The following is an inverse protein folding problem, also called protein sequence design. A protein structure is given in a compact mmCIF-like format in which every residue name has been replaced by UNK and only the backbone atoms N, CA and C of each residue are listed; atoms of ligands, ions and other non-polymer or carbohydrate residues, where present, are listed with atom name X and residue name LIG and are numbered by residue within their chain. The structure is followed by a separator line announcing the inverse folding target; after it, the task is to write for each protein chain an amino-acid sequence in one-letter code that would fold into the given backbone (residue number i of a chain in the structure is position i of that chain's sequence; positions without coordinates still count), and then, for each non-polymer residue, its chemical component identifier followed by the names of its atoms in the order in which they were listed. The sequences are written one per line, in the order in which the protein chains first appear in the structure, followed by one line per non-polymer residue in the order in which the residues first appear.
data_IF_047225484982
#
_entry.id   IF_047225484982
#
_cell.length_a   1.000
_cell.length_b   1.000
_cell.length_c   1.000
_cell.angle_alpha   90.00
_cell.angle_beta   90.00
_cell.angle_gamma   90.00
#
_symmetry.space_group_name_H-M   'P 1'
#
loop_
_entity.id
_entity.type
_entity.pdbx_description
1 polymer ?
#
# COMPACT_ATOMS: atom_id res chain seq x y z
N UNK A 1 -19.80 30.14 -7.79
CA UNK A 1 -18.60 28.52 -7.53
C UNK A 1 -18.52 28.20 -6.59
N UNK A 2 -18.79 26.62 -6.23
CA UNK A 2 -19.23 26.24 -5.03
C UNK A 2 -17.86 26.07 -4.56
N UNK A 3 -17.58 26.07 -3.29
CA UNK A 3 -16.44 25.52 -2.83
C UNK A 3 -15.70 24.18 -2.80
N UNK A 4 -14.82 23.79 -2.79
CA UNK A 4 -14.10 22.26 -3.56
C UNK A 4 -14.62 21.55 -2.00
N UNK A 5 -15.63 20.56 -1.18
CA UNK A 5 -15.46 20.08 -0.12
C UNK A 5 -14.38 19.65 0.51
N UNK A 6 -13.15 18.85 -0.40
CA UNK A 6 -11.99 18.46 -0.09
C UNK A 6 -11.11 19.78 0.22
N UNK A 7 -11.34 20.90 0.12
CA UNK A 7 -10.58 21.96 0.91
C UNK A 7 -10.55 21.58 2.42
N UNK A 8 -11.19 21.29 3.05
CA UNK A 8 -11.59 21.12 4.78
C UNK A 8 -10.95 20.17 5.38
N UNK A 9 -10.12 18.86 4.09
CA UNK A 9 -9.58 17.71 4.72
C UNK A 9 -8.28 17.91 4.77
N UNK A 10 -7.69 18.15 6.02
CA UNK A 10 -5.99 18.35 6.36
C UNK A 10 -5.39 16.95 4.73
N UNK A 11 -4.38 17.88 4.27
CA UNK A 11 -3.02 17.54 3.72
C UNK A 11 -1.93 16.74 4.25
N UNK A 12 -0.93 16.11 3.61
CA UNK A 12 0.26 15.71 3.99
C UNK A 12 1.14 16.39 4.57
N UNK A 13 1.69 16.72 5.31
CA UNK A 13 2.52 17.84 5.60
C UNK A 13 4.39 17.68 4.53
N UNK A 14 4.53 16.60 3.82
CA UNK A 14 5.51 15.90 2.75
C UNK A 14 4.93 16.95 1.64
N UNK A 15 5.69 17.10 1.22
CA UNK A 15 5.64 17.97 -0.51
C UNK A 15 5.50 17.19 -1.36
N UNK A 16 4.00 16.73 -2.03
CA UNK A 16 3.33 15.42 -3.17
C UNK A 16 4.90 15.36 -4.33
N UNK A 17 5.22 15.76 -4.42
CA UNK A 17 6.38 15.89 -5.72
C UNK A 17 7.54 15.14 -5.24
N UNK A 18 7.51 15.46 -3.66
CA UNK A 18 9.09 15.01 -3.02
C UNK A 18 8.46 13.31 -2.77
N UNK A 19 7.15 13.12 -2.24
CA UNK A 19 6.86 12.10 -2.05
C UNK A 19 6.80 10.87 -2.46
N UNK A 20 6.17 11.12 -4.19
CA UNK A 20 6.31 10.60 -5.66
C UNK A 20 7.72 10.41 -6.00
N UNK A 21 8.53 10.90 -5.67
CA UNK A 21 10.35 10.96 -6.26
C UNK A 21 10.93 9.62 -5.36
N UNK A 22 10.04 9.87 -4.16
CA UNK A 22 11.15 8.68 -2.83
C UNK A 22 9.70 7.18 -3.42
N UNK A 23 8.59 7.32 -3.71
CA UNK A 23 8.09 6.25 -4.48
C UNK A 23 8.54 5.81 -6.18
N UNK A 24 9.21 6.38 -6.48
CA UNK A 24 9.67 5.92 -7.65
C UNK A 24 11.03 5.32 -7.41
N UNK A 25 11.45 5.78 -6.48
CA UNK A 25 12.99 5.48 -5.86
C UNK A 25 12.99 4.08 -5.74
N UNK A 26 11.67 4.06 -4.65
CA UNK A 26 11.31 2.48 -3.93
C UNK A 26 10.91 1.49 -5.19
N UNK A 27 10.10 2.03 -5.64
CA UNK A 27 9.70 1.30 -6.99
C UNK A 27 11.12 0.80 -7.60
N UNK A 28 12.51 1.51 -8.22
CA UNK A 28 13.36 0.83 -8.49
C UNK A 28 14.13 0.26 -7.78
N UNK A 29 14.03 -0.04 -6.50
CA UNK A 29 14.82 -0.94 -5.70
C UNK A 29 14.18 -2.65 -5.73
N UNK A 30 13.07 -2.38 -6.40
CA UNK A 30 12.53 -3.72 -7.20
C UNK A 30 13.05 -4.12 -8.04
N UNK A 31 14.21 -5.08 -8.04
CA UNK A 31 14.84 -5.32 -8.89
C UNK A 31 14.77 -6.51 -10.06
N UNK A 32 13.62 -7.73 -9.43
CA UNK A 32 13.16 -8.25 -9.92
C UNK A 32 12.07 -7.49 -11.04
N UNK A 33 12.14 -7.52 -12.54
CA UNK A 33 11.60 -7.07 -13.14
C UNK A 33 10.20 -7.22 -13.51
N UNK A 34 9.57 -8.63 -13.07
CA UNK A 34 8.13 -8.67 -13.48
C UNK A 34 7.45 -8.40 -12.17
N UNK A 35 7.95 -8.28 -10.69
CA UNK A 35 7.39 -7.85 -9.30
C UNK A 35 7.40 -6.01 -9.88
N UNK A 36 8.76 -5.70 -10.09
CA UNK A 36 8.13 -4.24 -10.51
C UNK A 36 7.17 -3.86 -11.66
N UNK A 37 7.34 -4.57 -12.78
CA UNK A 37 6.34 -4.15 -13.49
C UNK A 37 4.60 -4.44 -12.98
N UNK A 38 4.92 -5.08 -11.76
CA UNK A 38 3.44 -5.22 -11.00
C UNK A 38 2.82 -3.96 -10.73
N UNK A 39 3.99 -3.55 -9.65
CA UNK A 39 3.75 -2.06 -8.88
C UNK A 39 3.86 -1.09 -10.05
N UNK A 40 4.46 -0.72 -10.54
CA UNK A 40 4.60 0.08 -12.15
C UNK A 40 3.07 0.09 -12.96
N UNK A 41 2.36 -1.06 -13.00
CA UNK A 41 1.38 -1.01 -13.31
C UNK A 41 0.15 -0.76 -12.09
N UNK A 42 0.20 -1.16 -11.31
CA UNK A 42 -0.97 -0.64 -10.09
C UNK A 42 -1.04 0.69 -9.25
N UNK A 43 0.35 1.16 -9.42
CA UNK A 43 0.56 2.58 -8.48
C UNK A 43 0.56 3.71 -9.63
N UNK A 44 1.23 3.89 -11.17
CA UNK A 44 1.61 4.61 -11.45
C UNK A 44 0.37 4.79 -13.04
N UNK A 45 0.69 3.51 -13.61
CA UNK A 45 -0.65 3.39 -14.84
C UNK A 45 -1.76 3.01 -14.51
N UNK A 46 -2.13 2.19 -14.02
CA UNK A 46 -3.71 1.52 -13.68
C UNK A 46 -4.53 2.62 -13.40
N UNK A 47 -5.94 2.28 -13.27
CA UNK A 47 -6.83 2.93 -12.80
C UNK A 47 -6.85 3.15 -11.46
N UNK A 48 -6.13 2.82 -10.74
CA UNK A 48 -5.87 4.18 -9.11
C UNK A 48 -4.85 4.51 -9.11
N UNK A 49 -4.23 5.18 -9.89
CA UNK A 49 -2.98 5.62 -9.98
C UNK A 49 -3.33 6.77 -9.64
N UNK A 50 -3.96 8.24 -10.10
CA UNK A 50 -4.73 9.35 -9.33
C UNK A 50 -5.11 9.22 -7.95
N UNK A 51 -6.12 7.91 -7.82
CA UNK A 51 -6.66 8.04 -6.23
C UNK A 51 -5.45 7.32 -5.83
N UNK A 52 -4.53 6.92 -5.62
CA UNK A 52 -3.23 6.53 -5.15
C UNK A 52 -2.55 7.49 -4.51
N UNK A 53 -2.44 8.59 -5.41
CA UNK A 53 -1.74 9.99 -4.99
C UNK A 53 -2.59 10.68 -3.85
N UNK A 54 -3.74 10.70 -3.99
CA UNK A 54 -5.29 11.69 -3.19
C UNK A 54 -5.37 10.77 -1.81
N UNK A 55 -5.95 9.79 -1.92
CA UNK A 55 -6.31 9.13 -0.67
C UNK A 55 -5.43 9.28 0.34
N UNK A 56 -6.30 9.14 1.67
CA UNK A 56 -6.07 9.24 2.57
C UNK A 56 -5.96 7.30 3.07
N UNK A 57 -4.73 7.66 4.62
CA UNK A 57 -4.67 5.63 4.66
C UNK A 57 -5.23 5.50 5.95
N UNK A 58 -6.20 6.44 6.55
CA UNK A 58 -7.06 5.95 7.57
C UNK A 58 -8.40 7.29 7.49
N UNK A 59 -9.34 6.61 8.17
CA UNK A 59 -10.72 7.68 8.49
C UNK A 59 -10.19 8.65 9.04
N UNK A 60 -9.95 7.92 10.45
CA UNK A 60 -9.72 8.55 11.96
C UNK A 60 -8.51 7.79 12.23
N UNK A 61 -7.30 8.71 12.18
CA UNK A 61 -5.96 7.86 12.75
C UNK A 61 -4.73 8.33 12.08
N UNK A 62 -3.96 7.60 12.24
CA UNK A 62 -2.55 7.95 11.40
C UNK A 62 -2.78 8.13 9.67
N UNK A 63 -2.10 9.20 9.23
CA UNK A 63 -2.36 9.47 7.91
C UNK A 63 -3.58 9.58 7.56
N UNK A 64 -4.56 10.16 8.18
CA UNK A 64 -5.87 10.47 8.22
C UNK A 64 -5.77 12.30 7.21
N UNK A 65 -5.60 12.28 6.13
CA UNK A 65 -5.18 13.01 5.25
C UNK A 65 -5.13 12.93 3.59
N UNK A 66 -5.20 14.12 3.14
CA UNK A 66 -5.18 13.57 1.24
C UNK A 66 -3.65 13.41 1.38
N UNK A 67 -3.76 12.39 0.78
CA UNK A 67 -1.68 12.01 0.54
C UNK A 67 -1.86 10.80 1.35
N UNK A 68 -2.15 10.44 2.43
CA UNK A 68 -1.82 10.09 3.38
C UNK A 68 -1.61 8.65 3.36
N UNK A 69 -2.15 7.80 1.98
CA UNK A 69 -1.75 6.71 1.52
C UNK A 69 -0.06 6.54 1.07
N UNK A 70 -0.46 7.34 0.21
CA UNK A 70 1.43 7.42 -0.18
C UNK A 70 2.59 7.92 0.67
N UNK A 71 2.04 8.69 1.82
CA UNK A 71 3.25 9.32 2.53
C UNK A 71 3.30 7.55 3.69
N UNK A 72 2.24 6.87 3.86
CA UNK A 72 2.33 5.66 4.56
C UNK A 72 3.05 4.67 4.13
N UNK A 73 2.93 4.81 2.51
CA UNK A 73 3.50 3.78 1.52
C UNK A 73 4.91 3.93 1.40
N UNK A 74 5.43 5.16 1.52
CA UNK A 74 6.74 5.75 1.36
C UNK A 74 7.49 5.12 2.62
N UNK A 75 7.37 5.44 4.01
CA UNK A 75 7.32 5.51 5.15
C UNK A 75 7.77 3.91 5.28
N UNK A 76 6.82 2.68 5.09
CA UNK A 76 7.04 1.60 5.30
C UNK A 76 7.99 1.09 4.07
N UNK A 77 7.56 1.56 3.17
CA UNK A 77 9.22 1.07 1.68
C UNK A 77 10.54 1.80 2.24
N UNK A 78 10.39 2.86 2.97
CA UNK A 78 11.82 2.86 3.37
C UNK A 78 12.80 2.28 4.59
N UNK A 79 11.34 1.94 5.50
CA UNK A 79 11.62 0.56 6.62
C UNK A 79 12.42 -0.87 6.32
N UNK A 80 10.93 -0.98 5.12
CA UNK A 80 12.13 -2.12 4.49
C UNK A 80 13.19 -2.56 3.75
N UNK A 81 13.52 -1.19 3.20
CA UNK A 81 15.19 -0.93 2.96
C UNK A 81 15.94 -1.45 3.70
N UNK A 82 15.91 -0.74 5.07
CA UNK A 82 16.80 -0.93 6.29
C UNK A 82 17.29 -2.23 7.12
N UNK A 83 15.62 -2.89 6.82
CA UNK A 83 15.02 -3.86 7.09
C UNK A 83 15.91 -5.47 6.47
N UNK A 84 15.73 -4.98 5.44
CA UNK A 84 16.95 -5.67 4.12
C UNK A 84 18.11 -6.05 4.40
N UNK A 85 18.72 -4.90 4.73
CA UNK A 85 20.58 -5.04 5.00
C UNK A 85 20.62 -5.71 6.19
N UNK A 86 19.40 -5.29 7.07
CA UNK A 86 20.10 -6.05 8.36
C UNK A 86 19.46 -7.68 8.57
N UNK A 87 18.37 -8.25 6.95
CA UNK A 87 18.37 -9.57 7.46
C UNK A 87 18.21 -10.08 6.09
N UNK A 88 19.72 -10.12 5.48
CA UNK A 88 20.03 -10.35 3.90
C UNK A 88 19.68 -11.82 3.55
N UNK A 89 18.46 -12.52 3.94
CA UNK A 89 17.95 -13.55 3.85
C UNK A 89 16.39 -13.71 3.51
N UNK A 90 15.81 -12.27 3.57
CA UNK A 90 14.95 -11.88 3.33
C UNK A 90 14.57 -11.79 1.75
N UNK A 91 13.45 -12.40 0.96
CA UNK A 91 13.92 -11.37 -0.36
C UNK A 91 12.91 -10.07 -0.65
N UNK A 92 13.82 -9.24 -0.44
CA UNK A 92 14.36 -7.70 -0.65
C UNK A 92 12.80 -7.82 -2.15
N UNK A 93 13.59 -8.26 -2.97
CA UNK A 93 12.04 -7.62 -4.18
C UNK A 93 10.87 -8.18 -3.89
N UNK A 94 9.92 -9.22 -3.03
CA UNK A 94 9.07 -9.46 -2.92
C UNK A 94 8.87 -8.66 -1.97
N UNK A 95 9.47 -8.62 -0.47
CA UNK A 95 9.03 -7.72 0.24
C UNK A 95 8.78 -5.87 0.05
N UNK A 96 9.71 -5.68 -0.85
CA UNK A 96 9.23 -4.06 -1.30
C UNK A 96 8.38 -4.13 -1.88
N UNK A 97 7.98 -4.57 -3.09
CA UNK A 97 7.03 -4.71 -3.95
C UNK A 97 5.84 -4.64 -3.04
N UNK A 98 5.60 -5.63 -2.13
CA UNK A 98 4.53 -6.28 -0.96
C UNK A 98 4.13 -4.95 -0.66
N UNK A 99 5.35 -4.09 0.55
CA UNK A 99 5.30 -3.31 1.01
C UNK A 99 4.60 -1.53 0.19
N UNK A 100 4.86 -1.36 -1.09
CA UNK A 100 4.28 -0.66 -1.72
C UNK A 100 2.88 -0.84 -2.42
N UNK A 101 2.45 -1.84 -2.59
CA UNK A 101 1.37 -2.54 -2.62
C UNK A 101 0.23 -2.99 -1.60
N UNK A 102 0.80 -3.02 -0.42
CA UNK A 102 0.09 -3.84 0.70
C UNK A 102 -1.50 -3.09 1.11
N UNK A 103 -1.39 -1.80 0.94
CA UNK A 103 -2.70 -0.46 1.04
C UNK A 103 -3.13 -0.07 -0.18
N UNK A 104 -2.85 -0.69 -1.52
CA UNK A 104 -3.44 0.08 -2.66
C UNK A 104 -4.85 -0.36 -2.73
N UNK A 105 -5.86 -0.99 -2.15
CA UNK A 105 -7.12 -1.20 -2.07
C UNK A 105 -8.37 -0.06 -1.46
N UNK A 106 -7.03 0.94 -0.60
CA UNK A 106 -7.88 1.82 0.27
C UNK A 106 -8.37 3.06 -1.12
N UNK A 107 -7.57 3.13 -1.82
CA UNK A 107 -7.94 4.02 -3.27
C UNK A 107 -9.53 3.51 -3.64
N UNK A 108 -10.16 2.55 -3.72
CA UNK A 108 -11.67 2.05 -3.64
C UNK A 108 -11.98 1.91 -2.44
N UNK A 109 -11.72 2.08 -1.18
CA UNK A 109 -12.20 1.61 0.15
C UNK A 109 -12.94 2.83 0.57
N UNK A 110 -11.91 3.84 0.47
CA UNK A 110 -12.70 5.81 1.07
C UNK A 110 -13.17 6.55 -0.09
N UNK A 111 -14.57 7.04 0.42
CA UNK A 111 -15.06 8.36 -0.47
C UNK A 111 -14.54 9.42 0.50
N UNK A 112 -14.11 10.61 0.01
CA UNK A 112 -13.99 12.05 1.11
C UNK A 112 -14.48 12.91 0.08
N UNK A 113 -15.22 14.16 0.89
CA UNK A 113 -15.68 15.32 0.24
C UNK A 113 -15.43 16.17 1.26
N UNK A 114 -16.05 17.08 1.98
CA UNK A 114 -16.54 17.32 3.36
C UNK A 114 -15.52 16.51 4.37
N UNK A 115 -15.71 15.43 4.64
CA UNK A 115 -15.01 14.31 5.30
C UNK A 115 -14.73 12.87 4.56
N UNK A 116 -13.72 12.15 4.99
CA UNK A 116 -13.52 10.73 4.74
C UNK A 116 -14.53 10.22 5.33
N UNK A 117 -15.46 9.19 4.06
CA UNK A 117 -16.36 8.46 4.64
C UNK A 117 -15.61 7.18 4.08
N UNK A 118 -16.44 5.74 4.16
CA UNK A 118 -15.99 4.45 3.40
C UNK A 118 -16.82 4.83 1.72
N UNK A 119 -16.84 4.37 1.20
CA UNK A 119 -17.44 4.28 -0.45
C UNK A 119 -17.86 2.84 -0.27
N UNK A 120 -19.42 2.86 -1.07
CA UNK A 120 -20.06 1.06 -0.99
C UNK A 120 -19.47 0.24 -1.14
N UNK A 121 -18.36 0.01 -1.63
CA UNK A 121 -17.40 -0.81 -2.08
C UNK A 121 -16.42 -1.05 -0.91
N UNK A 122 -15.58 -0.26 -0.10
CA UNK A 122 -15.09 -0.19 0.87
C UNK A 122 -16.06 -0.62 1.88
N UNK A 123 -17.01 -0.52 2.04
CA UNK A 123 -18.02 -0.84 3.24
C UNK A 123 -18.34 -2.55 2.94
N UNK A 124 -18.47 -3.01 2.18
CA UNK A 124 -18.92 -3.98 1.46
C UNK A 124 -17.90 -5.35 1.61
N UNK A 125 -16.30 -4.70 0.99
CA UNK A 125 -15.17 -5.73 0.64
C UNK A 125 -13.76 -5.56 1.54
N UNK A 126 -14.25 -3.92 1.86
CA UNK A 126 -12.73 -3.50 2.42
C UNK A 126 -11.46 -3.56 1.62
N UNK A 127 -10.01 -2.69 2.41
CA UNK A 127 -9.44 -2.57 1.28
C UNK A 127 -8.61 -3.47 1.11
N UNK A 128 -8.37 -4.73 1.91
CA UNK A 128 -7.50 -5.53 1.82
C UNK A 128 -8.47 -6.75 0.34
N UNK A 129 -9.27 -6.76 -0.11
CA UNK A 129 -10.21 -7.76 -1.04
C UNK A 129 -9.81 -6.63 -2.42
N UNK A 130 -10.25 -5.45 -2.15
CA UNK A 130 -10.24 -4.39 -3.26
C UNK A 130 -8.54 -4.41 -3.27
N UNK A 131 -7.62 -4.05 -2.50
CA UNK A 131 -6.39 -4.54 -3.01
C UNK A 131 -5.90 -5.27 -3.59
N UNK A 132 -6.44 -6.99 -3.20
CA UNK A 132 -6.20 -7.87 -4.17
C UNK A 132 -6.50 -8.02 -5.16
N UNK A 133 -7.92 -7.49 -5.57
CA UNK A 133 -8.50 -7.45 -6.99
C UNK A 133 -7.34 -6.31 -8.25
N UNK A 134 -7.22 -5.31 -7.77
CA UNK A 134 -6.27 -4.45 -8.27
C UNK A 134 -4.59 -5.16 -8.78
N UNK A 135 -4.57 -5.86 -7.51
CA UNK A 135 -2.59 -6.20 -7.57
C UNK A 135 -3.36 -7.84 -8.69
N UNK A 136 -4.22 -8.01 -8.35
CA UNK A 136 -4.68 -9.26 -9.57
C UNK A 136 -5.11 -9.36 -11.00
N UNK A 137 -5.52 -7.74 -11.12
CA UNK A 137 -5.26 -7.34 -12.49
C UNK A 137 -4.02 -6.70 -13.31
N UNK A 138 -2.76 -6.08 -11.83
CA UNK A 138 -2.06 -5.67 -12.64
C UNK A 138 -0.98 -6.46 -12.35
N UNK A 139 -1.13 -8.14 -11.84
CA UNK A 139 -0.16 -8.84 -12.41
C UNK A 139 -1.05 -9.99 -13.44
N UNK A 140 -1.23 -9.24 -14.74
CA UNK A 140 -1.73 -10.25 -16.08
C UNK A 140 -0.28 -10.87 -16.83
N UNK A 141 -0.52 -12.04 -16.80
CA UNK A 141 1.50 -12.46 -17.37
C UNK A 141 2.45 -12.81 -16.23
N UNK A 142 2.17 -12.67 -14.98
CA UNK A 142 2.86 -13.14 -13.89
C UNK A 142 2.69 -14.05 -13.82
N UNK A 143 3.67 -15.41 -13.41
CA UNK A 143 3.92 -16.70 -12.71
C UNK A 143 2.97 -16.55 -11.49
N UNK A 144 2.61 -17.68 -11.87
CA UNK A 144 1.47 -18.19 -10.22
C UNK A 144 2.32 -17.88 -9.04
N UNK A 145 3.08 -18.84 -9.01
CA UNK A 145 4.20 -18.34 -7.80
C UNK A 145 4.34 -16.98 -7.59
N UNK A 146 4.81 -16.21 -8.21
CA UNK A 146 5.18 -14.89 -7.61
C UNK A 146 3.99 -14.34 -7.67
N UNK A 147 2.83 -14.06 -7.94
CA UNK A 147 1.35 -13.17 -7.79
C UNK A 147 1.21 -13.77 -6.44
N UNK A 148 1.13 -15.38 -5.81
CA UNK A 148 0.67 -16.09 -5.11
C UNK A 148 0.95 -15.40 -3.72
N UNK A 149 2.88 -15.40 -4.04
CA UNK A 149 3.69 -14.72 -2.76
C UNK A 149 3.57 -13.87 -2.46
N UNK A 150 2.99 -12.69 -3.45
CA UNK A 150 2.86 -10.97 -3.45
C UNK A 150 1.52 -10.79 -2.34
N UNK A 151 0.41 -11.66 -3.28
CA UNK A 151 -0.44 -11.45 -2.49
C UNK A 151 -1.20 -12.28 -1.35
N UNK A 152 0.07 -13.33 -0.93
CA UNK A 152 -0.25 -13.86 0.39
C UNK A 152 0.81 -13.05 1.62
N UNK A 153 1.93 -11.67 0.62
CA UNK A 153 2.71 -11.09 1.46
C UNK A 153 1.19 -10.11 2.11
N UNK A 154 0.89 -9.15 1.07
CA UNK A 154 -0.32 -8.38 0.86
C UNK A 154 -1.40 -8.74 1.93
N UNK A 155 -1.90 -10.00 2.10
CA UNK A 155 -3.30 -9.92 2.70
C UNK A 155 -3.05 -10.32 4.23
N UNK A 156 -1.74 -10.95 4.88
CA UNK A 156 -1.11 -10.67 6.20
C UNK A 156 -0.85 -9.24 6.28
N UNK A 157 -1.12 -8.46 5.84
CA UNK A 157 -0.13 -7.06 6.27
C UNK A 157 -0.84 -6.80 7.88
N UNK A 158 -1.55 -6.64 8.00
CA UNK A 158 -3.12 -6.83 9.02
C UNK A 158 -2.71 -8.06 10.41
N UNK A 159 -2.15 -9.13 9.87
CA UNK A 159 -1.76 -10.30 10.56
C UNK A 159 -2.74 -11.37 9.83
N UNK A 160 -2.52 -12.75 10.39
CA UNK A 160 -2.78 -14.15 9.65
C UNK A 160 -4.38 -14.68 9.84
N UNK A 161 -5.35 -13.09 10.12
CA UNK A 161 -6.85 -13.89 10.64
C UNK A 161 -7.53 -14.08 9.03
N UNK A 162 -6.74 -12.47 8.78
CA UNK A 162 -7.94 -12.46 7.35
C UNK A 162 -7.94 -13.52 6.48
N UNK A 163 -6.53 -14.45 6.19
CA UNK A 163 -6.64 -15.58 5.56
C UNK A 163 -6.97 -16.88 6.92
N UNK A 164 -7.89 -16.51 7.63
CA UNK A 164 -7.66 -17.75 8.78
C UNK A 164 -6.14 -18.61 8.84
N UNK A 165 -5.09 -17.95 8.90
CA UNK A 165 -3.84 -19.05 8.89
C UNK A 165 -3.51 -19.08 10.89
N UNK A 166 -2.50 -20.33 10.64
CA UNK A 166 -2.37 -20.30 12.00
C UNK A 166 -1.19 -19.61 12.25
N UNK A 167 -0.23 -19.18 11.61
CA UNK A 167 1.19 -18.44 10.94
C UNK A 167 0.99 -17.78 9.86
N UNK A 168 2.35 -17.04 9.55
CA UNK A 168 2.85 -16.19 8.57
C UNK A 168 3.28 -17.17 7.28
N UNK A 169 2.44 -17.03 5.90
CA UNK A 169 3.06 -18.06 4.93
C UNK A 169 4.35 -17.75 5.18
N UNK A 170 5.54 -16.79 5.11
CA UNK A 170 6.61 -16.43 4.68
C UNK A 170 7.18 -15.47 5.94
N UNK A 171 8.65 -15.18 5.74
CA UNK A 171 9.05 -14.19 6.91
C UNK A 171 8.85 -12.69 6.40
N UNK A 172 8.91 -12.55 4.82
CA UNK A 172 8.25 -11.38 4.34
C UNK A 172 7.41 -10.92 4.58
N UNK A 173 6.08 -11.59 5.13
CA UNK A 173 4.59 -11.39 5.39
C UNK A 173 4.76 -11.13 6.52
N UNK A 174 5.66 -11.76 7.79
CA UNK A 174 6.25 -11.65 9.30
C UNK A 174 6.79 -9.97 9.34
N UNK A 175 7.41 -9.86 8.19
CA UNK A 175 8.01 -8.08 8.54
C UNK A 175 7.53 -6.97 8.08
N UNK A 176 6.38 -7.56 6.73
CA UNK A 176 6.00 -6.22 6.49
C UNK A 176 4.50 -5.76 7.27
N UNK A 177 4.01 -6.93 8.19
CA UNK A 177 3.07 -6.78 9.12
C UNK A 177 3.50 -6.41 10.43
N UNK A 178 5.02 -5.94 10.75
CA UNK A 178 5.63 -5.40 11.92
C UNK A 178 6.01 -4.18 11.22
N UNK A 179 6.51 -3.78 10.32
CA UNK A 179 7.08 -2.77 9.79
C UNK A 179 5.29 -1.63 9.33
N UNK A 180 4.52 -2.26 8.76
CA UNK A 180 3.12 -1.07 8.98
C UNK A 180 2.77 -1.08 10.24
N UNK A 181 2.74 -1.87 11.22
CA UNK A 181 2.36 -2.06 12.73
C UNK A 181 3.24 -0.48 13.22
N UNK A 182 4.46 -0.62 12.93
CA UNK A 182 5.43 0.15 13.49
C UNK A 182 5.07 1.89 12.91
N UNK A 183 5.12 1.97 11.64
CA UNK A 183 4.73 3.50 11.28
C UNK A 183 3.25 3.59 11.72
N UNK A 184 2.41 2.76 11.54
CA UNK A 184 0.98 2.93 11.69
C UNK A 184 0.51 3.41 13.17
N UNK A 185 1.80 2.79 14.31
CA UNK A 185 1.74 2.91 15.49
C UNK A 185 2.02 4.17 16.47
N UNK A 186 3.14 4.83 15.51
CA UNK A 186 4.30 5.72 15.65
C UNK A 186 3.24 7.25 15.41
N UNK A 187 2.64 7.16 14.26
CA UNK A 187 2.33 8.32 13.73
C UNK A 187 0.91 8.67 14.51
N UNK A 188 0.45 7.89 15.25
CA UNK A 188 -1.20 8.33 15.86
C UNK A 188 -0.92 9.31 16.66
#
# INVERSE_FOLDING_TARGET
PGVDPTEFIPVAYRDPEELEGFLEHLTREVHDPVLRQVVERAIFTGPSAEEFRRAPCTRNGHHAYLGGLMEHTVAVGTLVTETCVLHPKLNSDLLMAAALLHDIGKTGEFSYGAEIGLSERGQLLGHLQIGAEIITAASQGVDEERRTALLSCVMCHHGTDALRLRRFPSAEAIALYRLNALDAGVKT
#
